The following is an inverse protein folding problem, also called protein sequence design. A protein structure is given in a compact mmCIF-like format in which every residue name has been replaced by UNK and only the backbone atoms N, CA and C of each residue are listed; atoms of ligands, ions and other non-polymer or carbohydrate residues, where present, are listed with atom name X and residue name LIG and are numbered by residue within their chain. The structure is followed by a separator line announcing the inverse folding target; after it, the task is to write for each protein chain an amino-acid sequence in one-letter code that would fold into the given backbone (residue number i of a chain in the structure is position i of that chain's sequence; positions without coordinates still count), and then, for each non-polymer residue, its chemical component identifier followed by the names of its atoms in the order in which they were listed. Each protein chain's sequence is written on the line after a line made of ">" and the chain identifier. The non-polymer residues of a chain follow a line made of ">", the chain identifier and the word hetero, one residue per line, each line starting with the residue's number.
data_IF_372696567926
#
_entry.id   IF_372696567926
#
_cell.length_a   1.000
_cell.length_b   1.000
_cell.length_c   1.000
_cell.angle_alpha   90.00
_cell.angle_beta   90.00
_cell.angle_gamma   90.00
#
_symmetry.space_group_name_H-M   'P 1'
#
loop_
_entity.id
_entity.type
_entity.pdbx_description
1 polymer ?
#
# COMPACT_ATOMS: atom_id res chain seq x y z
N UNK A 1 -13.23 11.98 -14.02
CA UNK A 1 -12.60 11.05 -13.29
C UNK A 1 -12.54 10.87 -11.98
N UNK A 2 -12.64 9.36 -11.25
CA UNK A 2 -12.10 8.86 -10.33
C UNK A 2 -11.67 9.53 -9.58
N UNK A 3 -11.88 10.31 -8.16
CA UNK A 3 -10.92 11.23 -7.51
C UNK A 3 -10.85 9.72 -6.18
N UNK A 4 -9.30 9.59 -5.65
CA UNK A 4 -8.92 8.77 -5.24
C UNK A 4 -8.33 9.52 -3.72
N UNK A 5 -8.66 11.03 -4.10
CA UNK A 5 -7.40 12.10 -2.77
C UNK A 5 -9.08 12.66 -1.72
N UNK A 6 -8.39 13.28 -0.81
CA UNK A 6 -9.39 13.88 -0.02
C UNK A 6 -10.20 13.24 1.11
N UNK A 7 -11.39 13.41 1.56
CA UNK A 7 -12.33 12.48 1.85
C UNK A 7 -12.62 10.85 1.85
N UNK A 8 -12.35 10.35 2.25
CA UNK A 8 -12.29 8.91 1.90
C UNK A 8 -12.79 8.13 3.41
N UNK A 9 -13.27 8.61 4.52
CA UNK A 9 -14.16 8.16 4.95
C UNK A 9 -15.18 6.65 4.98
N UNK A 10 -15.52 6.87 4.35
CA UNK A 10 -16.64 6.11 3.83
C UNK A 10 -15.78 4.70 3.47
N UNK A 11 -14.28 4.70 3.10
CA UNK A 11 -13.61 3.91 2.35
C UNK A 11 -13.34 2.69 3.52
N UNK A 12 -13.51 3.27 4.74
CA UNK A 12 -13.15 2.30 6.25
C UNK A 12 -13.74 1.11 5.65
N UNK A 13 -12.99 -0.10 6.38
CA UNK A 13 -13.59 -1.60 6.03
C UNK A 13 -13.64 -1.88 4.55
N UNK A 14 -13.76 -0.97 3.49
CA UNK A 14 -13.79 -1.08 2.27
C UNK A 14 -11.87 -1.74 1.63
N UNK A 15 -12.35 -1.63 0.35
CA UNK A 15 -10.87 -2.24 -0.67
C UNK A 15 -9.80 -1.33 -1.45
N UNK A 16 -8.78 -1.25 -1.65
CA UNK A 16 -8.34 -0.62 -2.62
C UNK A 16 -7.91 -1.72 -3.38
N UNK A 17 -8.21 -1.75 -4.87
CA UNK A 17 -7.67 -2.48 -5.88
C UNK A 17 -7.34 -1.95 -6.76
N UNK A 18 -5.93 -3.35 -7.46
CA UNK A 18 -5.21 -2.44 -8.80
C UNK A 18 -4.60 -3.56 -9.09
N UNK A 19 -4.11 -3.33 -10.35
CA UNK A 19 -3.12 -4.19 -11.06
C UNK A 19 -2.13 -3.96 -11.15
N UNK A 20 -0.61 -4.45 -11.15
CA UNK A 20 0.53 -4.10 -11.48
C UNK A 20 1.44 -5.19 -12.51
N UNK A 21 1.36 -4.90 -13.74
CA UNK A 21 2.00 -5.22 -14.86
C UNK A 21 3.51 -4.71 -14.71
N UNK A 22 4.53 -5.73 -15.51
CA UNK A 22 5.76 -5.68 -15.21
C UNK A 22 5.82 -5.89 -16.18
N UNK A 23 6.83 -5.33 -17.55
CA UNK A 23 7.17 -5.93 -18.56
C UNK A 23 8.44 -6.20 -18.65
N UNK A 24 9.47 -6.96 -19.17
CA UNK A 24 10.81 -7.32 -19.48
C UNK A 24 11.58 -7.86 -18.43
N UNK A 25 10.72 -8.50 -17.02
CA UNK A 25 11.80 -8.66 -16.20
C UNK A 25 10.97 -9.89 -15.97
N UNK A 26 12.30 -10.79 -15.63
CA UNK A 26 12.29 -12.54 -15.92
C UNK A 26 12.56 -13.09 -14.38
N UNK A 27 13.00 -12.14 -13.36
CA UNK A 27 13.80 -12.33 -12.18
C UNK A 27 12.75 -11.46 -11.07
N UNK A 28 11.69 -12.08 -10.16
CA UNK A 28 11.55 -11.31 -9.24
C UNK A 28 12.40 -10.99 -7.90
N UNK A 29 12.70 -10.53 -7.29
CA UNK A 29 13.15 -9.46 -5.48
C UNK A 29 13.27 -10.69 -4.84
N UNK A 30 13.74 -11.34 -4.14
CA UNK A 30 13.74 -11.91 -2.99
C UNK A 30 12.33 -11.86 -2.42
N UNK A 31 11.66 -12.97 -1.88
CA UNK A 31 10.60 -12.21 -0.55
C UNK A 31 11.05 -11.55 0.72
N UNK A 32 12.43 -11.82 1.14
CA UNK A 32 13.15 -10.96 2.17
C UNK A 32 13.31 -9.57 1.79
N UNK A 33 13.37 -9.47 0.65
CA UNK A 33 13.84 -8.02 0.13
C UNK A 33 12.25 -7.30 -0.34
N UNK A 34 11.59 -7.93 -0.59
CA UNK A 34 10.29 -7.46 -0.90
C UNK A 34 9.22 -7.11 0.58
N UNK A 35 9.35 -7.73 1.69
CA UNK A 35 8.98 -7.59 3.30
C UNK A 35 9.52 -6.58 3.29
N UNK A 36 10.84 -5.73 3.01
CA UNK A 36 10.91 -4.45 3.77
C UNK A 36 10.47 -3.32 3.09
N UNK A 37 9.78 -3.36 1.75
CA UNK A 37 9.37 -2.27 1.21
C UNK A 37 8.02 -2.35 1.64
N UNK A 38 7.07 -1.56 1.35
CA UNK A 38 5.09 -1.61 1.40
C UNK A 38 5.21 -1.36 0.23
N UNK A 39 3.76 -2.56 -0.41
CA UNK A 39 3.19 -2.67 -1.30
C UNK A 39 2.03 -1.15 -1.30
N UNK A 40 1.72 -1.18 -0.24
CA UNK A 40 0.57 0.60 -0.85
C UNK A 40 1.17 1.33 1.06
N UNK A 41 1.50 2.64 0.38
CA UNK A 41 1.57 3.62 1.47
C UNK A 41 0.72 4.52 0.85
N UNK A 42 -0.10 4.79 2.24
CA UNK A 42 -1.16 6.07 2.30
C UNK A 42 -0.53 7.24 3.04
N UNK A 43 -0.67 8.63 2.93
CA UNK A 43 -0.61 9.65 3.68
C UNK A 43 -1.79 10.62 3.92
N UNK A 44 -2.30 10.97 5.14
CA UNK A 44 -3.46 11.38 5.38
C UNK A 44 -3.10 12.56 6.33
N UNK A 45 -3.74 13.64 6.06
CA UNK A 45 -3.83 14.92 7.28
C UNK A 45 -2.16 15.09 7.58
N UNK A 46 -1.49 15.44 6.60
CA UNK A 46 -0.11 15.75 6.21
C UNK A 46 1.03 15.23 6.89
N UNK A 47 0.52 14.06 8.27
CA UNK A 47 1.31 13.72 9.18
C UNK A 47 1.29 11.80 9.11
N UNK A 48 -0.16 11.29 9.02
CA UNK A 48 -0.09 10.25 9.47
C UNK A 48 0.35 9.43 8.23
N UNK A 49 1.15 8.40 7.94
CA UNK A 49 2.16 7.50 6.85
C UNK A 49 1.50 6.48 7.39
N UNK A 50 0.46 5.69 6.60
CA UNK A 50 0.37 4.45 7.06
C UNK A 50 1.03 3.49 5.86
N UNK A 51 1.63 2.21 6.12
CA UNK A 51 2.54 1.56 5.46
C UNK A 51 1.73 -0.18 5.74
N UNK A 52 1.48 -0.49 4.39
CA UNK A 52 0.62 -1.74 4.21
C UNK A 52 1.88 -2.91 3.71
N UNK A 53 1.60 -3.28 3.74
CA UNK A 53 2.94 -5.01 3.49
C UNK A 53 2.27 -6.15 3.72
N UNK A 54 1.88 -6.76 2.68
CA UNK A 54 1.45 -8.16 2.15
C UNK A 54 1.86 -9.81 3.12
N UNK A 55 1.07 -10.32 3.93
CA UNK A 55 1.54 -11.32 4.64
C UNK A 55 2.19 -12.75 3.59
N UNK A 56 1.32 -12.49 2.39
CA UNK A 56 1.80 -13.84 1.79
C UNK A 56 2.17 -13.20 0.44
N UNK A 57 2.72 -13.86 -0.53
CA UNK A 57 3.52 -13.46 -1.94
C UNK A 57 2.69 -13.80 -2.29
N UNK A 58 1.99 -12.97 -3.03
CA UNK A 58 0.78 -12.94 -4.20
C UNK A 58 1.23 -13.38 -5.55
N UNK A 59 1.00 -14.41 -6.44
CA UNK A 59 1.89 -14.38 -7.89
C UNK A 59 0.94 -13.64 -8.83
N UNK A 60 0.04 -13.60 -8.36
CA UNK A 60 -1.46 -12.69 -9.30
C UNK A 60 -0.59 -11.41 -9.59
N UNK A 61 -0.67 -10.65 -10.79
CA UNK A 61 -0.51 -8.56 -10.32
C UNK A 61 -1.65 -7.82 -9.70
N UNK A 62 -2.91 -9.12 -9.50
CA UNK A 62 -4.16 -8.35 -8.76
C UNK A 62 -4.19 -8.14 -7.64
N UNK A 63 -4.16 -6.90 -6.66
CA UNK A 63 -3.58 -6.38 -5.50
C UNK A 63 -5.28 -6.23 -4.52
N UNK A 64 -5.34 -6.68 -4.14
CA UNK A 64 -7.00 -6.08 -2.91
C UNK A 64 -6.91 -5.76 -1.64
N UNK A 65 -6.38 -4.44 -0.97
CA UNK A 65 -5.68 -4.32 0.06
C UNK A 65 -6.96 -3.69 0.95
N UNK A 66 -7.33 -4.15 2.28
CA UNK A 66 -8.66 -3.58 2.83
C UNK A 66 -7.87 -2.42 4.11
N UNK A 67 -9.07 -1.88 3.66
CA UNK A 67 -8.78 -0.34 4.83
C UNK A 67 -9.41 -0.89 6.23
N UNK A 68 -8.33 -1.67 6.87
CA UNK A 68 -8.92 -2.29 8.20
C UNK A 68 -7.32 -1.97 9.38
N UNK A 69 -7.74 -1.71 10.45
CA UNK A 69 -6.68 -0.98 10.74
C UNK A 69 -5.09 -2.21 11.21
N UNK A 70 -5.99 -3.18 11.08
CA UNK A 70 -4.99 -4.38 11.81
C UNK A 70 -4.31 -4.80 10.60
N UNK A 71 -4.35 -4.12 8.95
CA UNK A 71 -3.54 -4.10 7.87
C UNK A 71 -2.39 -3.39 8.19
N UNK A 72 -2.63 -2.47 8.81
CA UNK A 72 -1.58 -1.16 8.20
C UNK A 72 -0.75 -0.91 9.40
N UNK A 73 0.52 -0.42 9.33
CA UNK A 73 1.73 -0.22 10.41
C UNK A 73 2.01 1.51 9.86
N UNK A 74 2.00 2.21 10.94
CA UNK A 74 2.85 3.60 11.00
C UNK A 74 4.32 3.48 10.71
N UNK A 75 4.65 4.40 9.65
CA UNK A 75 5.88 4.68 8.89
C UNK A 75 6.86 4.91 9.76
N UNK A 76 6.20 5.79 10.83
CA UNK A 76 7.35 6.99 12.10
C UNK A 76 7.59 5.59 12.87
N UNK A 77 7.23 4.96 13.14
CA UNK A 77 6.73 3.98 14.66
C UNK A 77 5.80 3.05 14.01
N UNK A 78 6.76 1.71 13.34
CA UNK A 78 6.18 0.48 13.15
C UNK A 78 5.68 -0.46 14.90
N UNK A 79 6.14 -0.22 15.60
CA UNK A 79 5.70 -1.08 17.08
C UNK A 79 4.75 -0.21 17.57
N UNK A 80 3.74 0.92 16.96
CA UNK A 80 2.63 1.65 17.51
C UNK A 80 1.63 0.53 16.43
N UNK A 81 0.51 -0.08 17.04
CA UNK A 81 -0.53 -0.58 16.31
C UNK A 81 -1.20 0.66 15.76
N UNK A 82 -1.65 0.77 14.20
CA UNK A 82 -2.46 1.31 14.08
C UNK A 82 -3.74 1.26 14.44
N UNK A 83 -4.66 2.41 15.15
CA UNK A 83 -6.32 2.04 15.78
C UNK A 83 -6.59 2.39 14.62
N UNK A 84 -8.20 2.05 14.46
CA UNK A 84 -9.48 2.80 13.54
C UNK A 84 -9.92 4.01 13.31
N UNK A 85 -8.97 5.16 15.01
CA UNK A 85 -9.35 6.26 14.70
C UNK A 85 -8.17 6.61 13.98
N UNK A 86 -7.19 6.14 13.94
CA UNK A 86 -5.69 6.84 12.79
C UNK A 86 -5.88 6.29 12.00
N UNK A 87 -6.43 4.97 11.35
CA UNK A 87 -6.80 4.94 9.95
C UNK A 87 -8.14 5.96 9.64
N UNK A 88 -9.26 6.28 9.86
CA UNK A 88 -10.05 7.57 9.78
C UNK A 88 -9.37 8.40 10.34
N UNK A 89 -8.69 8.88 10.28
CA UNK A 89 -7.68 10.37 10.69
C UNK A 89 -6.89 10.53 9.02
N UNK A 90 -6.24 9.50 8.85
CA UNK A 90 -6.06 9.75 7.51
C UNK A 90 -6.45 9.48 6.07
N UNK A 91 -7.25 8.97 6.34
CA UNK A 91 -8.86 9.05 5.46
C UNK A 91 -10.03 9.94 5.74
N UNK A 92 -9.70 10.89 5.93
CA UNK A 92 -10.16 12.16 6.20
C UNK A 92 -10.29 13.03 5.47
N UNK A 93 -8.79 13.11 5.13
CA UNK A 93 -8.11 14.00 4.26
C UNK A 93 -6.86 13.34 3.51
N UNK A 94 -7.05 12.04 2.43
CA UNK A 94 -6.09 11.93 1.83
C UNK A 94 -5.29 12.28 0.90
N UNK A 95 -4.25 12.50 1.07
CA UNK A 95 -2.85 13.46 0.27
C UNK A 95 -2.25 12.52 -0.71
N UNK A 96 -2.24 11.39 -0.57
CA UNK A 96 -1.08 10.54 -1.42
C UNK A 96 -1.72 8.62 -1.39
N UNK A 97 -1.46 8.19 -2.14
CA UNK A 97 -1.71 6.51 -2.33
C UNK A 97 -0.85 6.70 -3.22
N UNK A 98 0.48 5.74 -2.85
CA UNK A 98 1.40 5.56 -3.55
C UNK A 98 1.87 3.61 -3.51
N UNK A 99 1.79 2.82 -4.67
CA UNK A 99 2.22 1.56 -5.08
C UNK A 99 2.92 1.01 -5.59
N UNK A 100 3.65 0.26 -5.03
CA UNK A 100 4.58 -0.60 -4.86
C UNK A 100 4.81 -1.15 -6.79
N UNK A 101 5.56 -0.19 -7.83
CA UNK A 101 5.49 -0.41 -9.08
C UNK A 101 6.34 -1.62 -9.39
N UNK A 102 7.75 -2.32 -7.96
CA UNK A 102 8.60 -2.70 -8.66
C UNK A 102 9.04 -4.00 -7.65
N UNK A 103 8.99 -4.98 -8.53
CA UNK A 103 8.95 -6.48 -8.03
C UNK A 103 9.92 -7.28 -8.10
N UNK A 104 10.76 -6.80 -8.88
CA UNK A 104 11.59 -7.52 -10.23
C UNK A 104 13.28 -7.24 -10.11
N UNK A 105 13.82 -7.63 -10.21
CA UNK A 105 15.80 -7.27 -10.05
C UNK A 105 16.18 -6.67 -10.87
N UNK A 106 15.68 -6.93 -12.41
CA UNK A 106 16.25 -6.43 -13.63
C UNK A 106 14.95 -5.89 -14.83
N UNK A 107 15.35 -4.75 -15.50
CA UNK A 107 14.26 -3.96 -16.38
C UNK A 107 15.15 -4.29 -17.52
N UNK A 108 15.37 -5.54 -18.31
CA UNK A 108 15.83 -5.37 -19.89
C UNK A 108 14.57 -4.77 -20.71
N UNK A 109 14.47 -3.08 -21.13
CA UNK A 109 14.17 -3.08 -22.30
C UNK A 109 14.71 -3.08 -23.08
N UNK A 110 14.92 -3.93 -24.34
CA UNK A 110 15.38 -4.81 -25.49
C UNK A 110 15.23 -3.34 -26.55
#
# INVERSE_FOLDING_TARGET
>A
MPNFLNDKILSYGGFLRFTVETEGSTRLLPPAVLATYPLVQIQGNNKIILEHFPILHNPSSRHEVRFHESLWKMKNNPSIKVTRQMLMIALQNLQHILIRATDTVDFSTA
#
